data_IF_077287891893
#
_entry.id   IF_077287891893
#
_cell.length_a   1.000
_cell.length_b   1.000
_cell.length_c   1.000
_cell.angle_alpha   90.00
_cell.angle_beta   90.00
_cell.angle_gamma   90.00
#
_symmetry.space_group_name_H-M   'P 1'
#
loop_
_entity.id
_entity.type
_entity.pdbx_description
1 polymer ?
#
# COMPACT_ATOMS: atom_id res chain seq x y z
N UNK A 1 -22.50 1.04 13.21
CA UNK A 1 -22.22 2.12 11.91
C UNK A 1 -20.68 1.24 11.17
N UNK A 2 -20.50 1.79 10.09
CA UNK A 2 -19.40 1.38 9.24
C UNK A 2 -17.61 1.94 9.78
N UNK A 3 -17.84 3.16 10.65
CA UNK A 3 -16.75 3.78 11.09
C UNK A 3 -16.70 3.21 13.10
N UNK A 4 -17.21 2.16 13.00
CA UNK A 4 -16.76 1.25 14.38
C UNK A 4 -15.20 1.33 14.32
N UNK A 5 -14.40 1.18 14.84
CA UNK A 5 -13.31 0.86 15.34
C UNK A 5 -12.84 -0.45 15.48
N UNK A 6 -12.14 -1.25 14.40
CA UNK A 6 -11.79 -2.53 14.84
C UNK A 6 -10.15 -2.95 14.81
N UNK A 7 -9.75 -3.77 15.21
CA UNK A 7 -8.33 -4.43 15.39
C UNK A 7 -8.41 -5.52 15.00
N UNK A 8 -6.96 -5.84 13.76
CA UNK A 8 -6.98 -7.06 13.00
C UNK A 8 -5.49 -6.94 13.09
N UNK A 9 -4.85 -8.14 13.35
CA UNK A 9 -3.62 -8.74 12.92
C UNK A 9 -3.46 -9.56 11.69
N UNK A 10 -2.99 -8.95 10.43
CA UNK A 10 -2.69 -9.67 9.33
C UNK A 10 -1.54 -9.96 8.90
N UNK A 11 -1.32 -11.37 8.56
CA UNK A 11 0.05 -11.67 8.02
C UNK A 11 -0.23 -12.56 6.71
N UNK A 12 0.80 -12.00 5.78
CA UNK A 12 1.32 -12.27 4.53
C UNK A 12 2.68 -12.43 4.19
N UNK A 13 2.77 -13.57 3.11
CA UNK A 13 3.80 -13.48 2.14
C UNK A 13 4.17 -11.89 1.63
N UNK A 14 5.48 -12.23 1.09
CA UNK A 14 5.50 -10.96 0.18
C UNK A 14 4.68 -10.64 -1.24
N UNK A 15 4.46 -11.72 -1.88
CA UNK A 15 3.67 -11.54 -2.76
C UNK A 15 2.18 -11.44 -2.98
N UNK A 16 2.16 -11.52 -1.47
CA UNK A 16 0.73 -11.21 -0.79
C UNK A 16 0.81 -9.21 -0.77
N UNK A 17 1.69 -9.38 -0.07
CA UNK A 17 1.62 -7.73 0.38
C UNK A 17 2.10 -7.08 -0.85
N UNK A 18 2.76 -7.35 -2.02
CA UNK A 18 2.79 -6.67 -2.75
C UNK A 18 1.80 -6.28 -4.35
N UNK A 19 0.59 -7.80 -3.83
CA UNK A 19 -0.21 -7.74 -4.60
C UNK A 19 -1.40 -6.44 -3.93
N UNK A 20 -1.59 -6.49 -2.60
CA UNK A 20 -1.96 -5.60 -1.80
C UNK A 20 -2.09 -4.35 -1.93
N UNK A 21 -0.39 -4.02 -2.09
CA UNK A 21 -0.19 -2.91 -2.62
C UNK A 21 -0.61 -2.15 -3.66
N UNK A 22 -0.39 -3.00 -4.52
CA UNK A 22 -0.80 -2.84 -6.01
C UNK A 22 -2.25 -2.18 -6.31
N UNK A 23 -3.10 -3.26 -5.21
CA UNK A 23 -4.72 -3.22 -5.16
C UNK A 23 -4.90 -1.89 -4.78
N UNK A 24 -4.57 -1.54 -3.60
CA UNK A 24 -5.10 -0.94 -2.38
C UNK A 24 -3.90 0.25 -2.34
N UNK A 25 -2.67 0.95 -2.49
CA UNK A 25 -2.29 2.05 -2.65
C UNK A 25 -2.25 2.76 -4.00
N UNK A 26 -3.51 2.76 -4.73
CA UNK A 26 -3.97 2.97 -6.19
C UNK A 26 -4.30 4.35 -5.79
N UNK A 27 -4.44 5.60 -6.55
CA UNK A 27 -5.10 6.64 -6.72
C UNK A 27 -6.68 6.37 -6.70
N UNK A 28 -6.96 5.31 -7.45
CA UNK A 28 -8.46 4.86 -7.31
C UNK A 28 -9.09 3.77 -6.44
N UNK A 29 -8.58 3.83 -5.23
CA UNK A 29 -9.00 3.40 -3.68
C UNK A 29 -9.58 4.07 -3.71
N UNK A 30 -10.18 3.77 -2.13
CA UNK A 30 -10.99 4.73 -1.39
C UNK A 30 -9.59 5.18 -0.73
N UNK A 31 -9.56 6.40 -0.11
CA UNK A 31 -8.66 7.12 1.12
C UNK A 31 -8.29 6.51 2.15
N UNK A 32 -8.99 5.89 2.90
CA UNK A 32 -8.44 5.51 4.43
C UNK A 32 -8.10 4.48 3.88
N UNK A 33 -8.37 3.18 2.87
CA UNK A 33 -7.72 2.18 2.92
C UNK A 33 -6.15 2.07 1.98
N UNK A 34 -6.39 3.10 1.06
CA UNK A 34 -5.23 3.65 0.53
C UNK A 34 -4.26 4.27 1.58
N UNK A 35 -4.29 4.62 2.67
CA UNK A 35 -3.70 5.26 3.32
C UNK A 35 -2.81 4.73 4.53
N UNK A 36 -3.67 3.45 5.08
CA UNK A 36 -3.42 2.16 5.26
C UNK A 36 -2.19 1.50 4.52
N UNK A 37 -2.51 1.09 3.19
CA UNK A 37 -1.34 0.44 2.39
C UNK A 37 -0.49 1.39 1.76
N UNK A 38 0.01 2.61 2.20
CA UNK A 38 1.58 3.46 1.62
C UNK A 38 1.83 3.37 3.10
N UNK A 39 1.61 3.16 4.43
CA UNK A 39 1.93 2.97 5.26
C UNK A 39 2.37 1.55 5.56
N UNK A 40 1.89 0.60 5.53
CA UNK A 40 2.56 -0.69 4.76
C UNK A 40 3.53 -0.89 4.15
N UNK A 41 3.48 -0.59 3.03
CA UNK A 41 4.60 -0.31 2.10
C UNK A 41 5.76 0.41 2.59
N UNK A 42 5.19 1.62 3.29
CA UNK A 42 6.60 2.45 3.94
C UNK A 42 7.41 1.39 5.04
N UNK A 43 7.11 0.64 6.00
CA UNK A 43 6.96 -0.56 7.01
C UNK A 43 7.82 -1.65 6.33
N UNK A 44 7.26 -2.01 5.13
CA UNK A 44 7.85 -3.14 4.27
C UNK A 44 9.12 -3.12 3.67
N UNK A 45 9.14 -1.93 2.94
CA UNK A 45 10.57 -1.09 2.22
C UNK A 45 11.79 -0.83 3.56
N UNK A 46 11.61 -0.37 4.42
CA UNK A 46 11.96 -0.14 5.67
C UNK A 46 12.99 -1.75 5.67
N UNK A 47 12.14 -2.93 6.29
CA UNK A 47 12.12 -4.35 6.15
C UNK A 47 13.01 -4.31 5.42
N UNK A 48 12.50 -4.68 3.98
CA UNK A 48 12.74 -5.57 2.95
C UNK A 48 13.57 -4.56 1.46
N UNK A 49 13.62 -3.67 1.38
CA UNK A 49 14.35 -2.82 0.42
C UNK A 49 14.73 -3.21 -0.77
N UNK A 50 15.34 -4.72 -0.80
CA UNK A 50 15.32 -5.20 -2.56
C UNK A 50 14.01 -5.78 -2.71
N UNK A 51 12.96 -6.27 -1.87
CA UNK A 51 12.09 -6.74 -2.48
C UNK A 51 11.23 -5.72 -2.45
N UNK A 52 11.13 -4.00 -2.09
CA UNK A 52 9.82 -3.07 -3.07
C UNK A 52 10.72 -1.96 -2.89
N UNK A 53 11.73 -2.23 -3.22
CA UNK A 53 12.81 -0.95 -4.29
C UNK A 53 12.14 -0.56 -5.60
N UNK A 54 11.35 -1.66 -6.26
CA UNK A 54 10.79 -0.89 -7.35
C UNK A 54 9.51 -0.19 -7.82
N UNK A 55 9.06 -0.04 -5.95
CA UNK A 55 7.79 1.04 -5.91
C UNK A 55 8.02 2.32 -5.85
N UNK A 56 7.46 3.34 -6.72
CA UNK A 56 7.53 4.63 -6.06
C UNK A 56 6.24 4.86 -5.81
N UNK A 57 6.41 6.61 -4.96
CA UNK A 57 5.55 6.77 -4.00
C UNK A 57 5.41 8.24 -4.89
N UNK A 58 3.88 8.93 -5.02
CA UNK A 58 3.22 9.51 -6.09
C UNK A 58 2.57 10.57 -5.22
N UNK A 59 2.51 11.75 -4.99
CA UNK A 59 1.92 12.82 -4.03
C UNK A 59 0.62 12.88 -4.93
N UNK A 60 -0.58 12.85 -5.23
CA UNK A 60 -1.92 12.95 -5.42
C UNK A 60 -2.09 14.41 -4.66
N UNK A 61 -2.79 15.23 -5.79
CA UNK A 61 -3.95 16.51 -6.14
C UNK A 61 -4.32 16.86 -4.67
N UNK A 62 -4.91 16.22 -3.91
CA UNK A 62 -5.74 15.88 -3.03
C UNK A 62 -4.70 15.97 -1.17
N UNK A 63 -3.48 15.78 -1.03
CA UNK A 63 -2.43 16.10 -0.38
C UNK A 63 -2.37 14.65 0.08
N UNK A 64 -2.67 13.38 -0.51
CA UNK A 64 -2.47 12.22 -0.18
C UNK A 64 -1.43 11.46 -1.08
N UNK A 65 -1.32 9.96 -0.77
CA UNK A 65 -0.49 9.41 -1.65
C UNK A 65 -0.77 8.56 -2.35
N UNK A 66 -0.18 7.93 -3.34
CA UNK A 66 -0.05 6.25 -3.87
C UNK A 66 1.01 5.99 -4.29
N UNK A 67 1.31 4.66 -4.32
CA UNK A 67 2.04 3.66 -4.77
C UNK A 67 2.13 2.96 -6.06
N UNK A 68 3.36 3.54 -7.12
CA UNK A 68 3.01 2.52 -8.33
C UNK A 68 4.18 1.42 -8.54
N UNK A 69 4.48 0.84 -9.34
CA UNK A 69 5.45 0.31 -9.94
C UNK A 69 5.16 -0.15 -11.20
N UNK A 70 6.39 0.42 -12.36
CA UNK A 70 6.67 0.12 -13.84
C UNK A 70 6.25 -1.50 -14.05
N UNK A 71 6.69 -2.60 -13.08
CA UNK A 71 6.28 -4.05 -13.47
C UNK A 71 4.94 -4.25 -12.54
N UNK A 72 3.64 -4.04 -12.63
CA UNK A 72 2.75 -4.41 -12.21
C UNK A 72 2.56 -5.36 -11.96
N UNK A 73 2.15 -6.72 -10.88
CA UNK A 73 1.59 -8.04 -11.43
C UNK A 73 -0.05 -7.96 -12.18
N UNK A 74 -0.01 -8.16 -13.31
CA UNK A 74 -1.32 -8.43 -13.79
C UNK A 74 -2.09 -9.15 -13.31
#
# INVERSE_FOLDING_TARGET
>A
PNETETIVVVTGNVRAWRHFIEMRASAHSEVEIRALAVRVFLCLRVLEPILFGDYKIEALPDGTFSVATATPKV
#
